data_IF_264259392020
#
_entry.id   IF_264259392020
#
_cell.length_a   1.000
_cell.length_b   1.000
_cell.length_c   1.000
_cell.angle_alpha   90.00
_cell.angle_beta   90.00
_cell.angle_gamma   90.00
#
_symmetry.space_group_name_H-M   'P 1'
#
loop_
_entity.id
_entity.type
_entity.pdbx_description
1 polymer ?
#
# COMPACT_ATOMS: atom_id res chain seq x y z
N UNK A 1 -24.99 2.83 7.27
CA UNK A 1 -24.09 2.33 7.10
C UNK A 1 -22.56 2.47 8.47
N UNK A 2 -22.08 1.03 8.48
CA UNK A 2 -21.22 1.23 9.80
C UNK A 2 -20.30 1.82 9.03
N UNK A 3 -19.38 2.96 9.44
CA UNK A 3 -18.35 3.22 9.18
C UNK A 3 -17.01 2.43 9.29
N UNK A 4 -16.66 1.92 8.37
CA UNK A 4 -15.08 0.98 8.73
C UNK A 4 -13.76 2.25 8.25
N UNK A 5 -12.84 2.43 9.10
CA UNK A 5 -11.54 3.15 8.97
C UNK A 5 -11.30 2.67 8.36
N UNK A 6 -11.14 1.14 7.52
CA UNK A 6 -10.51 0.50 6.41
C UNK A 6 -10.39 1.31 5.09
N UNK A 7 -11.86 2.09 5.28
CA UNK A 7 -12.08 3.01 3.72
C UNK A 7 -12.17 3.89 3.74
N UNK A 8 -11.67 4.54 4.89
CA UNK A 8 -11.52 5.98 5.63
C UNK A 8 -10.50 6.89 4.99
N UNK A 9 -10.11 7.97 4.25
CA UNK A 9 -9.03 8.83 3.74
C UNK A 9 -8.20 8.69 4.85
N UNK A 10 -8.57 8.56 6.01
CA UNK A 10 -7.52 9.24 7.74
C UNK A 10 -7.33 7.98 7.93
N UNK A 11 -7.13 6.66 7.27
CA UNK A 11 -6.29 5.69 7.85
C UNK A 11 -5.18 5.28 7.66
N UNK A 12 -4.16 5.09 8.05
CA UNK A 12 -2.99 5.62 8.39
C UNK A 12 -1.85 3.96 8.41
N UNK A 13 -2.87 2.82 8.51
CA UNK A 13 -2.29 1.57 8.49
C UNK A 13 -1.80 1.17 6.99
N UNK A 14 -0.57 0.82 7.30
CA UNK A 14 0.33 0.42 6.36
C UNK A 14 0.20 -1.65 5.56
N UNK A 15 0.48 -1.76 5.11
CA UNK A 15 0.41 -3.20 4.63
C UNK A 15 1.61 -3.55 3.49
N UNK A 16 2.29 -4.47 3.07
CA UNK A 16 2.96 -4.89 2.71
C UNK A 16 2.14 -5.28 1.37
N UNK A 17 2.20 -4.96 -0.12
CA UNK A 17 1.54 -5.45 -1.02
C UNK A 17 1.81 -6.90 -1.83
N UNK A 18 0.87 -8.12 -1.73
CA UNK A 18 1.73 -9.60 -2.18
C UNK A 18 2.44 -9.66 -3.43
N UNK A 19 1.54 -8.66 -4.32
CA UNK A 19 2.07 -8.63 -5.67
C UNK A 19 3.16 -7.97 -5.90
N UNK A 20 4.00 -7.37 -5.10
CA UNK A 20 4.53 -6.16 -5.81
C UNK A 20 5.45 -6.20 -4.63
N UNK A 21 5.36 -6.40 -3.47
CA UNK A 21 6.31 -6.27 -2.24
C UNK A 21 6.70 -5.39 -1.80
N UNK A 22 5.60 -4.24 -2.44
CA UNK A 22 5.64 -2.53 -2.09
C UNK A 22 4.84 -2.33 -0.58
N UNK A 23 5.76 -1.54 0.20
CA UNK A 23 5.19 -0.94 1.20
C UNK A 23 3.89 0.35 1.08
N UNK A 24 2.96 -0.49 1.35
CA UNK A 24 2.07 1.17 0.92
C UNK A 24 1.01 1.10 1.70
N UNK A 25 -0.25 2.66 2.24
CA UNK A 25 -0.57 3.29 2.90
C UNK A 25 -1.95 1.94 2.30
N UNK A 26 -3.10 1.50 3.50
CA UNK A 26 -4.20 1.26 2.93
C UNK A 26 -5.39 2.31 2.49
N UNK A 27 -5.44 3.51 2.58
CA UNK A 27 -6.02 4.15 2.19
C UNK A 27 -5.61 4.97 0.67
N UNK A 28 -4.18 4.47 0.52
CA UNK A 28 -3.69 5.11 -0.40
C UNK A 28 -4.19 3.96 -2.16
N UNK A 29 -4.52 2.68 -1.81
CA UNK A 29 -5.36 1.35 -2.34
C UNK A 29 -6.57 1.55 -2.74
N UNK A 30 -7.46 1.93 -1.62
CA UNK A 30 -8.50 2.37 -1.43
C UNK A 30 -9.15 3.49 -2.18
N UNK A 31 -8.14 4.54 -2.18
CA UNK A 31 -8.51 5.65 -3.03
C UNK A 31 -8.60 5.31 -5.13
N UNK A 32 -7.05 4.61 -5.11
CA UNK A 32 -6.81 4.07 -6.24
C UNK A 32 -7.81 3.18 -6.79
N UNK A 33 -8.29 1.74 -6.17
CA UNK A 33 -9.77 1.06 -6.05
C UNK A 33 -10.92 1.67 -6.79
N UNK A 34 -11.51 3.12 -6.01
CA UNK A 34 -12.32 3.83 -6.07
C UNK A 34 -12.11 4.21 -7.42
N UNK A 35 -10.81 4.85 -8.08
CA UNK A 35 -10.55 5.74 -9.21
C UNK A 35 -11.16 4.53 -10.70
N UNK A 36 -10.26 3.54 -10.04
CA UNK A 36 -10.38 2.51 -11.27
C UNK A 36 -11.63 1.55 -10.98
N UNK A 37 -12.76 1.94 -10.25
CA UNK A 37 -14.03 1.49 -10.86
C UNK A 37 -14.88 2.72 -10.97
N UNK A 38 -14.93 4.07 -10.93
CA UNK A 38 -14.75 4.70 -11.68
C UNK A 38 -14.88 5.19 -12.83
N UNK A 39 -13.75 3.94 -13.43
CA UNK A 39 -13.47 3.96 -14.83
C UNK A 39 -12.20 5.38 -15.16
N UNK A 40 -11.77 5.70 -14.36
CA UNK A 40 -10.63 6.55 -14.21
C UNK A 40 -9.57 5.94 -14.11
N UNK A 41 -8.61 5.99 -15.78
CA UNK A 41 -7.49 5.95 -16.04
C UNK A 41 -6.28 6.76 -15.04
N UNK A 42 -5.54 6.14 -14.66
CA UNK A 42 -4.61 6.96 -13.99
C UNK A 42 -3.22 6.12 -14.20
N UNK A 43 -2.34 7.54 -14.97
CA UNK A 43 -0.95 7.26 -15.71
C UNK A 43 0.15 6.30 -14.77
N UNK A 44 0.29 6.45 -13.56
CA UNK A 44 1.23 6.18 -12.20
C UNK A 44 0.38 4.62 -12.12
N UNK A 45 1.02 3.67 -11.50
CA UNK A 45 0.83 2.64 -11.02
C UNK A 45 0.02 1.54 -11.74
N UNK A 46 -0.16 1.49 -13.30
CA UNK A 46 -0.81 0.51 -14.06
C UNK A 46 -0.72 -0.92 -13.49
N UNK A 47 0.63 -1.36 -13.52
CA UNK A 47 0.28 -2.75 -12.39
C UNK A 47 -0.48 -2.91 -11.34
N UNK A 48 -0.53 -1.55 -10.42
CA UNK A 48 -1.94 -1.64 -9.37
C UNK A 48 -3.25 -1.97 -10.30
N UNK A 49 -3.42 -1.55 -11.53
CA UNK A 49 -4.29 -0.87 -11.85
C UNK A 49 -4.80 -2.16 -12.84
N UNK A 50 -4.01 -2.87 -13.08
CA UNK A 50 -3.86 -4.37 -13.83
C UNK A 50 -4.40 -5.69 -12.82
N UNK A 51 -3.96 -5.42 -11.47
CA UNK A 51 -4.12 -6.57 -10.47
C UNK A 51 -5.45 -5.68 -9.98
N UNK A 52 -6.33 -4.80 -9.99
CA UNK A 52 -7.20 -4.78 -9.47
C UNK A 52 -8.41 -5.64 -11.02
N UNK A 53 -8.42 -4.92 -12.24
CA UNK A 53 -9.60 -5.47 -13.15
C UNK A 53 -9.14 -6.54 -13.25
N UNK A 54 -8.12 -7.70 -13.13
CA UNK A 54 -7.76 -9.03 -12.97
C UNK A 54 -8.58 -9.66 -11.49
N UNK A 55 -9.04 -8.97 -10.45
CA UNK A 55 -9.32 -9.41 -9.22
C UNK A 55 -7.99 -10.35 -7.94
N UNK A 56 -6.71 -9.73 -8.62
CA UNK A 56 -5.78 -10.16 -8.00
C UNK A 56 -5.24 -9.34 -6.68
N UNK A 57 -5.79 -8.16 -6.89
CA UNK A 57 -5.73 -6.99 -5.74
C UNK A 57 -6.00 -7.04 -4.34
N UNK A 58 -5.29 -7.20 -3.51
CA UNK A 58 -5.99 -7.65 -1.61
C UNK A 58 -6.60 -6.46 -1.72
N UNK A 59 -6.71 -5.18 -1.89
CA UNK A 59 -7.63 -4.09 -1.46
C UNK A 59 -8.99 -4.39 -2.21
N UNK A 60 -8.94 -5.03 -3.33
CA UNK A 60 -10.62 -5.35 -3.72
C UNK A 60 -11.05 -6.37 -2.71
N UNK A 61 -10.55 -7.27 -2.44
CA UNK A 61 -10.89 -8.40 -1.81
C UNK A 61 -11.14 -7.81 -0.57
N UNK A 62 -10.94 -7.25 0.41
CA UNK A 62 -11.47 -6.68 1.45
C UNK A 62 -12.44 -5.83 1.12
N UNK A 63 -12.13 -4.75 0.52
CA UNK A 63 -13.97 -4.48 0.40
C UNK A 63 -15.18 -5.06 -0.02
N UNK A 64 -14.55 -6.24 -0.93
CA UNK A 64 -15.58 -7.28 -1.17
C UNK A 64 -16.08 -8.04 -0.23
N UNK A 65 -14.99 -8.64 0.56
CA UNK A 65 -15.19 -9.07 1.85
C UNK A 65 -16.29 -8.17 2.81
N UNK A 66 -15.94 -7.09 2.91
CA UNK A 66 -16.95 -6.10 3.88
C UNK A 66 -18.22 -5.53 3.64
N UNK A 67 -18.36 -5.68 1.78
CA UNK A 67 -19.52 -5.79 1.78
C UNK A 67 -20.36 -6.85 1.42
N UNK A 68 -19.84 -8.22 1.33
CA UNK A 68 -20.54 -9.82 1.38
C UNK A 68 -20.88 -10.07 2.58
N UNK A 69 -20.63 -9.36 3.60
CA UNK A 69 -21.29 -10.01 4.82
C UNK A 69 -22.75 -9.39 5.21
N UNK A 70 -23.76 -10.29 4.82
CA UNK A 70 -24.94 -10.05 5.20
C UNK A 70 -25.61 -9.69 6.39
N UNK A 71 -25.85 -8.09 6.92
CA UNK A 71 -25.89 -7.96 8.10
C UNK A 71 -25.46 -8.52 9.28
N UNK A 72 -23.95 -8.80 9.19
CA UNK A 72 -23.28 -8.94 10.19
C UNK A 72 -21.74 -7.82 9.98
N UNK A 73 -21.48 -7.42 11.02
CA UNK A 73 -20.43 -6.09 11.40
C UNK A 73 -19.11 -7.24 10.36
N UNK A 74 -18.52 -6.53 9.37
CA UNK A 74 -17.37 -7.25 9.17
C UNK A 74 -16.24 -6.90 9.77
N UNK A 75 -15.32 -7.18 9.94
CA UNK A 75 -14.04 -6.66 11.18
C UNK A 75 -13.34 -6.13 10.40
N UNK A 76 -13.02 -4.93 11.09
CA UNK A 76 -11.97 -3.54 10.53
C UNK A 76 -10.63 -3.43 10.66
N UNK A 77 -10.33 -5.05 10.27
CA UNK A 77 -8.94 -5.13 10.39
C UNK A 77 -7.55 -4.70 10.00
N UNK A 78 -7.97 -3.75 8.94
CA UNK A 78 -7.05 -2.61 8.04
C UNK A 78 -7.15 -1.51 8.51
N UNK A 79 -7.95 -1.02 9.30
CA UNK A 79 -8.08 0.31 9.72
C UNK A 79 -7.57 0.56 10.85
N UNK A 80 -6.90 1.75 10.88
CA UNK A 80 -6.01 2.68 11.93
C UNK A 80 -5.54 3.60 11.91
N UNK A 81 -5.87 5.14 13.07
CA UNK A 81 -5.51 5.80 12.96
C UNK A 81 -4.24 6.25 13.08
N UNK A 82 -3.28 5.42 13.49
CA UNK A 82 -2.38 5.16 13.53
C UNK A 82 -1.04 4.91 12.74
N UNK A 83 0.09 4.74 12.37
CA UNK A 83 0.86 4.30 11.17
C UNK A 83 1.33 3.26 11.74
N UNK A 84 0.58 1.75 11.80
CA UNK A 84 0.80 0.14 11.86
C UNK A 84 0.74 -0.22 10.81
N UNK A 85 1.73 -1.55 10.37
CA UNK A 85 2.11 -2.57 9.83
C UNK A 85 1.15 -3.72 10.02
N UNK A 86 -0.15 -3.39 9.59
CA UNK A 86 -0.77 -4.78 8.78
C UNK A 86 -0.72 -5.75 7.87
N UNK A 87 -1.01 -7.15 8.40
CA UNK A 87 -0.46 -8.16 7.36
C UNK A 87 -2.14 -8.40 6.54
N UNK A 88 -1.81 -8.84 5.63
CA UNK A 88 -3.19 -9.27 4.99
C UNK A 88 -3.75 -10.82 5.57
N UNK A 89 -4.78 -11.32 6.02
CA UNK A 89 -5.40 -12.39 6.35
C UNK A 89 -5.51 -13.66 5.04
N UNK A 90 -4.79 -14.39 6.12
CA UNK A 90 -5.12 -15.53 5.00
C UNK A 90 -6.50 -15.94 4.04
N UNK A 91 -7.51 -15.48 4.44
CA UNK A 91 -8.77 -15.95 3.79
C UNK A 91 -8.79 -14.78 2.25
N UNK A 92 -8.08 -13.37 2.26
CA UNK A 92 -8.00 -12.69 1.53
C UNK A 92 -6.96 -13.19 0.59
N UNK A 93 -5.64 -13.72 1.33
CA UNK A 93 -4.73 -14.40 0.12
C UNK A 93 -4.94 -15.37 -0.64
N UNK A 94 -5.31 -16.32 0.10
CA UNK A 94 -6.06 -17.93 -0.37
C UNK A 94 -7.27 -17.18 -1.84
N UNK A 95 -7.97 -16.09 -1.63
CA UNK A 95 -8.67 -16.13 -2.54
C UNK A 95 -8.26 -15.26 -3.94
N UNK A 96 -7.29 -14.57 -3.63
CA UNK A 96 -6.28 -14.13 -4.79
C UNK A 96 -5.45 -14.79 -5.63
N UNK A 97 -4.96 -16.02 -4.58
CA UNK A 97 -3.75 -16.94 -5.13
C UNK A 97 -4.20 -17.71 -6.48
N UNK A 98 -5.23 -18.31 -6.13
CA UNK A 98 -5.59 -18.68 -7.95
C UNK A 98 -6.10 -17.44 -9.05
N UNK A 99 -5.64 -16.42 -9.09
CA UNK A 99 -6.67 -15.52 -10.11
C UNK A 99 -4.96 -15.67 -10.88
N UNK A 100 -5.10 -15.97 -12.22
CA UNK A 100 -4.28 -15.34 -13.42
C UNK A 100 -4.73 -14.36 -14.17
N UNK A 101 -3.82 -13.66 -13.98
CA UNK A 101 -4.17 -12.15 -14.56
C UNK A 101 -3.92 -12.77 -16.39
N UNK A 102 -5.19 -12.39 -17.20
CA UNK A 102 -5.49 -12.37 -18.39
C UNK A 102 -4.45 -11.59 -19.86
N UNK A 103 -4.36 -12.30 -20.44
CA UNK A 103 -3.22 -11.47 -21.33
C UNK A 103 -3.66 -9.75 -22.26
N UNK A 104 -5.48 -10.53 -22.47
CA UNK A 104 -6.02 -9.16 -22.96
C UNK A 104 -5.90 -7.98 -22.04
N UNK A 105 -5.46 -7.86 -20.63
CA UNK A 105 -5.99 -7.14 -19.72
C UNK A 105 -4.01 -6.35 -19.71
N UNK A 106 -3.70 -7.12 -19.44
CA UNK A 106 -2.19 -7.11 -19.66
C UNK A 106 -1.58 -6.36 -20.86
N UNK A 107 -1.87 -6.23 -21.72
CA UNK A 107 -1.87 -5.78 -23.15
C UNK A 107 -2.62 -4.23 -23.56
N UNK A 108 -3.42 -3.64 -22.44
CA UNK A 108 -4.31 -2.25 -22.37
C UNK A 108 -3.16 -1.51 -21.68
N UNK A 109 -2.25 -1.84 -20.78
CA UNK A 109 -1.76 -1.51 -19.78
C UNK A 109 -0.63 -1.51 -20.06
N UNK A 110 0.27 0.29 -20.12
CA UNK A 110 2.03 0.19 -20.11
C UNK A 110 2.52 -0.10 -19.23
N UNK A 111 2.91 -1.31 -19.45
CA UNK A 111 3.40 -2.28 -17.77
C UNK A 111 5.03 -2.32 -18.39
N UNK A 112 5.69 -2.26 -17.09
CA UNK A 112 7.39 -2.45 -17.64
C UNK A 112 7.25 -4.35 -17.37
N UNK A 113 8.51 -4.42 -17.87
CA UNK A 113 9.04 -5.90 -18.09
C UNK A 113 9.18 -6.75 -16.35
N UNK A 114 9.52 -5.99 -15.90
CA UNK A 114 9.32 -6.21 -14.14
C UNK A 114 8.01 -6.56 -13.62
N UNK A 115 6.82 -5.49 -13.68
CA UNK A 115 5.79 -5.00 -13.30
C UNK A 115 5.42 -6.56 -13.77
N UNK A 116 5.00 -7.13 -15.38
CA UNK A 116 4.29 -7.91 -16.07
C UNK A 116 4.96 -9.32 -15.13
N UNK A 117 6.48 -9.40 -15.06
CA UNK A 117 6.74 -10.69 -14.62
C UNK A 117 6.40 -10.74 -12.98
N UNK A 118 6.29 -9.48 -11.76
CA UNK A 118 5.58 -9.97 -11.17
C UNK A 118 4.03 -9.93 -11.40
N UNK A 119 3.76 -9.47 -12.24
CA UNK A 119 2.19 -10.34 -12.12
C UNK A 119 1.86 -11.82 -12.39
N UNK A 120 3.11 -12.07 -13.42
CA UNK A 120 2.77 -13.40 -13.66
C UNK A 120 3.03 -14.60 -12.24
N UNK A 121 3.98 -14.00 -11.83
CA UNK A 121 5.02 -14.52 -10.72
C UNK A 121 4.26 -14.84 -9.02
N UNK A 122 3.14 -13.68 -9.04
CA UNK A 122 2.45 -13.68 -8.10
C UNK A 122 2.19 -14.67 -6.72
N UNK A 123 1.77 -15.54 -7.39
CA UNK A 123 1.09 -17.33 -6.63
C UNK A 123 2.65 -17.78 -5.90
N UNK A 124 3.62 -18.01 -5.85
CA UNK A 124 4.59 -18.13 -4.94
C UNK A 124 4.79 -17.48 -3.72
N UNK A 125 4.73 -16.26 -4.63
CA UNK A 125 5.05 -15.02 -2.97
C UNK A 125 3.89 -14.67 -1.97
N UNK A 126 2.57 -15.35 -2.74
CA UNK A 126 1.57 -15.10 -1.81
C UNK A 126 1.43 -16.43 -1.02
N UNK A 127 1.75 -18.03 -1.73
CA UNK A 127 1.96 -18.79 -0.75
C UNK A 127 3.06 -18.76 0.50
N UNK A 128 4.09 -18.05 0.21
CA UNK A 128 5.10 -17.94 1.30
C UNK A 128 4.21 -17.21 2.46
N UNK A 129 3.82 -16.12 1.83
CA UNK A 129 3.19 -15.23 2.79
C UNK A 129 1.77 -15.98 3.94
N UNK A 130 1.26 -17.39 2.89
CA UNK A 130 0.48 -17.56 3.40
C UNK A 130 0.38 -18.59 5.01
N UNK A 131 2.30 -18.69 4.85
CA UNK A 131 2.59 -19.18 5.79
C UNK A 131 2.52 -18.77 7.18
N UNK A 132 2.38 -17.87 7.08
CA UNK A 132 2.81 -16.33 8.62
C UNK A 132 1.46 -15.70 8.47
N UNK A 133 0.40 -15.84 7.21
CA UNK A 133 -1.06 -14.76 7.69
C UNK A 133 -1.96 -15.20 8.61
N UNK A 134 -2.33 -14.01 9.39
CA UNK A 134 -3.39 -14.15 10.50
C UNK A 134 -4.70 -15.19 9.83
N UNK A 135 -5.25 -15.48 10.37
CA UNK A 135 -6.31 -16.21 10.42
C UNK A 135 -6.74 -17.64 9.94
N UNK A 136 -5.67 -18.32 9.61
CA UNK A 136 -5.55 -19.71 8.90
C UNK A 136 -6.21 -20.93 10.35
N UNK A 137 -5.65 -20.62 11.31
CA UNK A 137 -6.04 -21.18 12.50
C UNK A 137 -6.97 -21.07 12.85
N UNK A 138 -8.28 -20.06 12.61
CA UNK A 138 -9.75 -20.11 13.48
C UNK A 138 -9.11 -18.79 14.59
N UNK A 139 -7.92 -18.36 14.56
CA UNK A 139 -7.79 -17.63 15.67
C UNK A 139 -7.49 -16.09 14.93
N UNK A 140 -9.05 -15.37 15.09
CA UNK A 140 -9.06 -13.98 14.42
C UNK A 140 -7.80 -12.63 15.27
N UNK A 141 -7.10 -12.83 14.54
CA UNK A 141 -6.07 -11.90 15.17
C UNK A 141 -7.54 -10.41 15.52
N UNK A 142 -8.32 -10.06 16.83
CA UNK A 142 -9.53 -9.33 16.99
C UNK A 142 -8.90 -7.84 16.82
N UNK A 143 -9.24 -7.17 16.25
CA UNK A 143 -10.00 -6.01 16.16
C UNK A 143 -9.52 -5.53 17.88
N UNK A 144 -8.53 -5.00 18.26
CA UNK A 144 -8.59 -3.99 19.55
C UNK A 144 -9.07 -3.12 18.97
N UNK A 145 -10.43 -2.88 19.76
CA UNK A 145 -11.07 -1.16 19.35
C UNK A 145 -9.65 -0.40 20.28
N UNK A 146 -9.45 0.91 19.98
CA UNK A 146 -9.09 1.38 20.59
C UNK A 146 -9.66 1.96 22.32
N UNK A 147 -9.41 1.91 23.04
CA UNK A 147 -10.13 2.29 24.76
C UNK A 147 -10.77 3.40 24.43
N UNK A 148 -12.14 3.42 24.69
CA UNK A 148 -13.24 4.55 24.18
C UNK A 148 -12.46 5.47 24.85
N UNK A 149 -12.07 6.71 24.32
CA UNK A 149 -11.89 7.79 25.20
C UNK A 149 -13.19 8.24 25.97
N UNK A 150 -13.07 8.29 27.16
CA UNK A 150 -14.43 9.10 27.53
C UNK A 150 -14.21 10.37 27.66
N UNK A 151 -15.20 10.59 26.54
CA UNK A 151 -15.47 12.52 26.54
C UNK A 151 -16.35 12.96 27.32
N UNK A 152 -16.70 11.91 28.56
CA UNK A 152 -17.13 12.28 29.87
C UNK A 152 -16.03 13.33 30.28
N UNK A 153 -14.73 13.21 30.27
CA UNK A 153 -13.99 14.01 31.07
C UNK A 153 -13.46 15.47 30.25
N UNK A 154 -13.89 15.56 29.03
CA UNK A 154 -13.22 17.10 28.79
C UNK A 154 -14.83 17.89 28.81
N UNK A 155 -14.65 18.70 29.68
CA UNK A 155 -15.77 19.61 30.52
C UNK A 155 -16.52 20.31 29.29
N UNK A 156 -17.38 20.59 29.11
CA UNK A 156 -18.68 21.53 28.76
C UNK A 156 -17.97 22.39 29.30
N UNK A 157 -17.38 23.37 28.10
CA UNK A 157 -17.19 25.04 28.27
C UNK A 157 -18.13 25.13 26.77
N UNK A 158 -19.61 26.14 27.15
CA UNK A 158 -20.46 26.62 25.85
C UNK A 158 -19.17 27.73 25.13
N UNK A 159 -18.73 27.17 23.89
CA UNK A 159 -18.51 28.01 23.30
C UNK A 159 -18.98 28.56 22.21
N UNK A 160 -19.94 29.75 22.72
CA UNK A 160 -20.63 30.88 21.91
C UNK A 160 -20.65 30.45 20.52
N UNK A 161 -21.69 30.15 19.57
CA UNK A 161 -21.97 30.43 18.67
C UNK A 161 -21.49 32.06 17.66
N UNK A 162 -20.35 32.23 17.39
CA UNK A 162 -19.99 33.07 16.36
C UNK A 162 -20.42 32.52 14.76
N UNK A 163 -21.41 33.34 14.11
CA UNK A 163 -21.81 33.94 12.63
C UNK A 163 -20.51 33.13 12.20
N UNK A 164 -20.47 32.57 11.30
CA UNK A 164 -19.93 32.45 9.80
C UNK A 164 -20.32 33.42 9.11
N UNK A 165 -19.59 34.64 8.86
CA UNK A 165 -19.66 35.75 8.06
C UNK A 165 -19.00 35.30 6.62
N UNK A 166 -19.37 34.40 6.04
CA UNK A 166 -18.70 34.45 4.42
C UNK A 166 -18.29 35.94 3.70
N UNK A 167 -17.47 36.31 4.22
CA UNK A 167 -17.06 36.95 2.76
C UNK A 167 -15.59 36.69 2.23
N UNK A 168 -15.71 36.89 0.81
CA UNK A 168 -14.67 36.24 0.03
C UNK A 168 -13.47 37.54 -0.21
N UNK A 169 -12.48 37.17 -0.07
CA UNK A 169 -10.89 37.67 -0.33
C UNK A 169 -9.96 36.66 -0.87
N UNK A 170 -9.71 37.05 -2.29
CA UNK A 170 -8.64 36.76 -3.22
C UNK A 170 -7.38 37.16 -2.31
N UNK A 171 -6.47 36.16 -2.08
CA UNK A 171 -4.84 36.97 -1.78
C UNK A 171 -3.67 36.04 -2.42
N UNK A 172 -3.24 36.29 -3.33
CA UNK A 172 -2.52 36.01 -3.75
C UNK A 172 -1.08 35.39 -3.12
N UNK A 173 -0.47 33.99 -3.31
CA UNK A 173 0.32 33.42 -2.62
C UNK A 173 1.71 33.15 -3.30
N UNK A 174 2.23 34.35 -3.47
CA UNK A 174 3.63 34.60 -3.90
C UNK A 174 4.80 33.77 -3.06
N UNK A 175 5.81 33.82 -3.57
CA UNK A 175 6.97 33.02 -3.60
C UNK A 175 7.83 33.20 -2.40
N UNK A 176 8.44 32.00 -1.93
CA UNK A 176 9.93 32.18 -1.03
C UNK A 176 10.27 30.86 -0.82
N UNK A 177 11.07 31.14 -1.48
CA UNK A 177 12.54 30.29 -1.33
C UNK A 177 13.26 30.35 -0.16
N UNK A 178 14.47 29.99 0.82
CA UNK A 178 15.45 29.69 0.76
C UNK A 178 16.05 28.09 1.13
N UNK A 179 17.42 27.73 0.20
CA UNK A 179 18.07 26.80 0.28
C UNK A 179 18.75 26.50 1.76
N UNK A 180 18.45 25.12 2.09
CA UNK A 180 19.92 24.82 3.48
C UNK A 180 20.09 23.65 2.89
N UNK A 181 21.54 23.60 1.98
CA UNK A 181 22.14 22.07 1.53
C UNK A 181 22.77 21.79 2.96
N UNK A 182 22.41 20.15 3.44
CA UNK A 182 23.32 19.84 4.39
C UNK A 182 23.93 18.46 3.23
N UNK A 183 25.41 18.85 3.35
CA UNK A 183 26.29 17.92 2.72
C UNK A 183 26.70 16.91 3.51
N UNK A 184 25.90 15.78 3.40
CA UNK A 184 26.43 14.26 4.36
C UNK A 184 28.08 13.64 3.64
N UNK A 185 28.54 13.75 3.81
CA UNK A 185 30.36 13.57 3.30
C UNK A 185 30.36 11.57 3.19
N UNK A 186 30.93 10.91 1.70
CA UNK A 186 30.61 9.69 1.51
C UNK A 186 31.51 8.97 2.36
N UNK A 187 31.79 7.92 2.90
CA UNK A 187 32.25 7.12 3.74
C UNK A 187 32.63 6.11 2.80
N UNK A 188 34.16 5.73 2.62
CA UNK A 188 35.18 5.00 2.71
C UNK A 188 34.66 3.62 1.16
N UNK A 189 35.80 3.95 0.17
CA UNK A 189 36.09 3.21 -0.43
C UNK A 189 36.75 1.45 -0.41
N UNK A 190 35.60 0.83 -0.45
CA UNK A 190 36.30 -0.76 -0.76
C UNK A 190 35.38 -1.16 -2.21
N UNK A 191 36.17 -1.95 -3.26
CA UNK A 191 35.53 -2.89 -3.85
C UNK A 191 35.52 -2.18 -5.12
N UNK A 192 36.33 -1.71 -5.70
CA UNK A 192 36.77 -1.03 -7.61
C UNK A 192 37.60 -1.91 -7.94
N UNK A 193 37.48 -3.10 -7.86
CA UNK A 193 38.24 -4.00 -8.13
C UNK A 193 37.92 -4.88 -9.26
N UNK A 194 36.66 -5.20 -8.62
CA UNK A 194 35.85 -6.32 -9.28
C UNK A 194 35.11 -5.41 -10.59
N UNK A 195 34.31 -4.05 -10.48
CA UNK A 195 34.12 -3.76 -11.80
C UNK A 195 35.56 -3.22 -13.01
N UNK A 196 36.36 -3.16 -12.41
CA UNK A 196 37.47 -2.83 -13.71
C UNK A 196 38.02 -4.49 -14.62
N UNK A 197 37.72 -5.39 -13.72
CA UNK A 197 38.02 -6.60 -14.24
C UNK A 197 37.14 -6.96 -15.64
N UNK A 198 35.59 -6.50 -15.39
CA UNK A 198 34.59 -7.15 -16.33
C UNK A 198 34.73 -6.04 -17.76
N UNK A 199 35.79 -5.04 -17.45
CA UNK A 199 35.64 -3.98 -18.89
C UNK A 199 36.85 -4.38 -19.43
N UNK A 200 37.90 -5.21 -19.07
CA UNK A 200 39.24 -5.62 -19.56
C UNK A 200 39.45 -7.29 -20.54
N UNK A 201 38.02 -8.02 -20.44
CA UNK A 201 37.64 -9.14 -21.01
C UNK A 201 38.69 -10.25 -20.74
N UNK A 202 39.81 -10.18 -19.90
CA UNK A 202 40.83 -11.10 -19.41
C UNK A 202 40.00 -11.64 -18.15
N UNK A 203 39.23 -12.90 -18.42
CA UNK A 203 38.98 -13.65 -16.98
C UNK A 203 40.07 -13.93 -15.66
N UNK A 204 41.32 -14.47 -16.20
CA UNK A 204 42.56 -15.16 -15.48
C UNK A 204 42.16 -14.19 -14.15
N UNK A 205 41.86 -12.73 -14.32
CA UNK A 205 42.47 -12.08 -13.18
C UNK A 205 41.19 -11.85 -12.01
N UNK A 206 39.90 -11.80 -12.65
CA UNK A 206 38.79 -12.12 -11.70
C UNK A 206 38.54 -13.25 -10.98
N UNK A 207 39.44 -14.52 -10.96
CA UNK A 207 39.20 -15.65 -10.17
C UNK A 207 40.42 -15.78 -9.13
N UNK A 208 41.57 -15.03 -9.34
CA UNK A 208 42.77 -14.83 -8.39
C UNK A 208 42.53 -13.94 -7.23
N UNK A 209 41.54 -12.89 -7.62
CA UNK A 209 40.72 -11.71 -6.74
C UNK A 209 39.71 -12.52 -6.06
N UNK A 210 39.28 -13.11 -6.18
CA UNK A 210 38.28 -14.40 -5.21
C UNK A 210 38.44 -15.32 -4.13
N UNK A 211 40.12 -15.49 -4.24
CA UNK A 211 40.59 -16.69 -3.29
C UNK A 211 41.14 -15.86 -2.18
#
# INVERSE_FOLDING_TARGET
>A
MAKYLTLSSENQAQTVCPIFNAKTKVASCMLLRERVWAGTKIEKRQGCQVAMRCGMCPATAIVDRIGKVNGQLASDDYGSLEPKVVRIHAPILERIKSVIPLKSVLDQYQLTPEERQMLQTTRGRIEEQLKTAPGRDGKSTAYIAPQKIDYALYGSTPVSKRKLDIDREEADFEVAVPRTVVRTQPKSAKDNTINRAAMTGDMSVAINAAA
#
